data_IF_258856862593
#
_entry.id   IF_258856862593
#
_cell.length_a   1.000
_cell.length_b   1.000
_cell.length_c   1.000
_cell.angle_alpha   90.00
_cell.angle_beta   90.00
_cell.angle_gamma   90.00
#
_symmetry.space_group_name_H-M   'P 1'
#
loop_
_entity.id
_entity.type
_entity.pdbx_description
1 polymer ?
#
# COMPACT_ATOMS: atom_id res chain seq x y z
N UNK A 1 11.08 55.81 18.02
CA UNK A 1 11.27 55.70 16.96
C UNK A 1 11.81 53.47 16.80
N UNK A 2 12.50 53.17 17.96
CA UNK A 2 12.99 51.84 18.26
C UNK A 2 11.80 50.22 18.44
N UNK A 3 10.78 51.11 19.03
CA UNK A 3 9.23 50.46 19.17
C UNK A 3 8.69 50.20 17.94
N UNK A 4 8.57 51.25 17.33
CA UNK A 4 7.43 51.35 15.92
C UNK A 4 8.49 50.20 15.00
N UNK A 5 9.46 50.26 14.72
CA UNK A 5 10.72 49.47 14.50
C UNK A 5 10.41 48.02 14.80
N UNK A 6 10.25 47.32 16.42
CA UNK A 6 9.99 46.18 16.33
C UNK A 6 8.60 45.98 16.32
N UNK A 7 7.99 46.74 16.69
CA UNK A 7 6.93 46.18 16.25
C UNK A 7 6.39 45.89 14.22
N UNK A 8 6.99 46.65 13.72
CA UNK A 8 6.58 46.73 12.16
C UNK A 8 7.53 45.50 12.24
N UNK A 9 8.90 44.82 12.72
CA UNK A 9 9.40 43.59 12.42
C UNK A 9 8.59 42.52 13.12
N UNK A 10 7.85 42.95 14.19
CA UNK A 10 7.08 41.67 14.17
C UNK A 10 5.88 41.03 13.16
N UNK A 11 5.33 42.22 12.96
CA UNK A 11 4.15 41.98 12.03
C UNK A 11 4.48 41.79 10.71
N UNK A 12 5.54 41.81 10.18
CA UNK A 12 6.10 41.01 9.23
C UNK A 12 6.79 40.06 9.86
N UNK A 13 7.45 39.39 10.53
CA UNK A 13 7.20 38.06 11.10
C UNK A 13 6.17 37.27 10.69
N UNK A 14 5.09 37.64 11.87
CA UNK A 14 4.10 37.03 11.83
C UNK A 14 3.52 36.83 10.47
N UNK A 15 3.23 37.97 9.91
CA UNK A 15 2.83 37.91 7.86
C UNK A 15 3.34 36.72 7.58
N UNK A 16 4.91 36.43 7.88
CA UNK A 16 5.69 35.82 6.80
C UNK A 16 4.82 34.17 6.98
N UNK A 17 5.16 33.85 8.53
CA UNK A 17 4.59 32.85 9.66
C UNK A 17 3.51 32.27 8.88
N UNK A 18 2.51 33.21 8.92
CA UNK A 18 1.34 32.87 8.24
C UNK A 18 0.88 32.66 7.01
N UNK A 19 1.89 33.05 6.42
CA UNK A 19 1.85 33.18 4.75
C UNK A 19 2.48 31.39 4.62
N UNK A 20 3.69 31.03 5.35
CA UNK A 20 4.50 29.89 5.36
C UNK A 20 3.42 29.11 5.77
N UNK A 21 2.43 28.98 6.78
CA UNK A 21 1.60 28.40 7.16
C UNK A 21 0.80 27.83 6.07
N UNK A 22 0.15 28.32 5.58
CA UNK A 22 -0.74 28.74 4.58
C UNK A 22 -0.40 27.87 3.25
N UNK A 23 0.70 28.04 2.77
CA UNK A 23 1.75 27.58 1.07
C UNK A 23 1.60 25.91 1.85
N UNK A 24 2.18 25.85 3.00
CA UNK A 24 2.50 24.10 3.64
C UNK A 24 1.02 23.66 3.86
N UNK A 25 0.17 24.30 4.44
CA UNK A 25 -1.47 23.81 3.97
C UNK A 25 -2.01 23.31 2.91
N UNK A 26 -1.98 23.94 1.78
CA UNK A 26 -1.97 24.00 0.18
C UNK A 26 -0.94 23.01 -0.50
N UNK A 27 0.15 23.13 -0.07
CA UNK A 27 0.86 22.43 -0.70
C UNK A 27 1.14 20.73 -0.46
N UNK A 28 0.52 20.68 0.58
CA UNK A 28 0.43 19.15 1.45
C UNK A 28 -0.39 18.29 0.48
N UNK A 29 -0.23 17.76 -0.33
CA UNK A 29 -0.50 16.59 -1.17
C UNK A 29 -1.41 15.77 -0.01
N UNK A 30 -2.53 16.17 -0.36
CA UNK A 30 -3.54 15.25 0.42
C UNK A 30 -3.77 14.28 0.30
N UNK A 31 -3.78 12.99 1.50
CA UNK A 31 -3.99 12.04 1.21
C UNK A 31 -4.85 11.37 0.33
N UNK A 32 -4.71 10.85 -0.83
CA UNK A 32 -5.81 10.13 -1.33
C UNK A 32 -6.29 8.62 -1.02
N UNK A 33 -7.46 8.90 -0.20
CA UNK A 33 -7.63 7.47 0.61
C UNK A 33 -8.28 6.70 -0.62
N UNK A 34 -9.18 7.05 -2.08
CA UNK A 34 -9.69 6.45 -2.91
C UNK A 34 -8.99 5.56 -3.64
N UNK A 35 -7.27 6.49 -3.67
CA UNK A 35 -6.06 5.72 -4.59
C UNK A 35 -5.62 4.76 -3.75
N UNK A 36 -5.93 4.70 -3.00
CA UNK A 36 -5.62 3.41 -1.62
C UNK A 36 -6.59 2.50 -1.78
N UNK A 37 -7.69 2.76 -1.73
CA UNK A 37 -8.84 1.74 -1.86
C UNK A 37 -8.78 0.87 -3.35
N UNK A 38 -8.58 2.02 -4.10
CA UNK A 38 -8.19 1.27 -5.76
C UNK A 38 -7.46 0.19 -5.90
N UNK A 39 -5.95 0.56 -4.90
CA UNK A 39 -4.57 0.03 -5.15
C UNK A 39 -4.92 -1.19 -4.42
N UNK A 40 -5.85 -1.14 -3.20
CA UNK A 40 -5.51 -2.61 -2.43
C UNK A 40 -6.66 -3.54 -3.69
N UNK A 41 -8.17 -2.77 -4.10
CA UNK A 41 -8.81 -3.72 -4.87
C UNK A 41 -7.82 -4.32 -5.82
N UNK A 42 -7.20 -3.39 -6.87
CA UNK A 42 -6.46 -4.12 -7.80
C UNK A 42 -5.45 -5.09 -7.58
N UNK A 43 -4.98 -4.96 -6.01
CA UNK A 43 -3.68 -5.75 -5.61
C UNK A 43 -4.22 -6.83 -4.82
N UNK A 44 -5.71 -7.20 -4.85
CA UNK A 44 -6.22 -8.22 -3.96
C UNK A 44 -6.97 -8.72 -4.75
N UNK A 45 -7.33 -8.31 -6.14
CA UNK A 45 -8.09 -9.07 -7.25
C UNK A 45 -7.45 -10.63 -7.89
N UNK A 46 -8.57 -11.08 -8.00
CA UNK A 46 -8.23 -12.87 -8.69
C UNK A 46 -6.94 -12.85 -9.69
N UNK A 47 -6.98 -11.73 -10.42
CA UNK A 47 -5.72 -11.17 -11.28
C UNK A 47 -4.65 -11.72 -10.80
N UNK A 48 -4.09 -11.33 -9.68
CA UNK A 48 -2.66 -11.41 -8.75
C UNK A 48 -2.35 -12.65 -8.02
N UNK A 49 -3.55 -13.25 -7.94
CA UNK A 49 -3.89 -14.16 -7.51
C UNK A 49 -3.41 -14.46 -5.54
N UNK A 50 -4.03 -13.27 -5.13
CA UNK A 50 -3.36 -13.53 -3.57
C UNK A 50 -1.88 -12.66 -3.56
N UNK A 51 -1.58 -12.79 -4.49
CA UNK A 51 0.56 -12.55 -4.36
C UNK A 51 0.83 -13.14 -3.53
N UNK A 52 0.89 -14.76 -3.97
CA UNK A 52 1.55 -15.90 -3.41
C UNK A 52 3.19 -15.37 -3.86
N UNK A 53 4.05 -15.35 -2.50
CA UNK A 53 5.47 -15.61 -2.50
C UNK A 53 6.10 -16.14 -3.33
N UNK A 54 6.93 -15.58 -5.08
CA UNK A 54 7.38 -16.28 -6.10
C UNK A 54 6.52 -16.78 -6.85
N UNK A 55 5.24 -16.42 -6.94
CA UNK A 55 4.10 -16.98 -8.14
C UNK A 55 4.20 -15.53 -9.10
N UNK A 56 4.01 -15.97 -10.21
CA UNK A 56 3.59 -14.46 -11.35
C UNK A 56 3.19 -13.43 -10.66
N UNK A 57 1.61 -13.46 -9.93
CA UNK A 57 0.91 -12.55 -9.72
C UNK A 57 1.57 -11.09 -8.72
N UNK A 58 2.94 -12.11 -7.87
CA UNK A 58 4.10 -11.57 -6.86
C UNK A 58 5.00 -10.62 -7.54
N UNK A 59 5.49 -11.29 -8.92
CA UNK A 59 6.87 -10.06 -9.49
C UNK A 59 5.67 -9.38 -10.60
N UNK A 60 4.42 -9.35 -11.21
CA UNK A 60 4.12 -8.38 -11.40
C UNK A 60 3.63 -7.20 -10.78
N UNK A 61 2.75 -7.98 -9.17
CA UNK A 61 2.96 -6.58 -8.11
C UNK A 61 4.07 -5.75 -7.90
N UNK A 62 5.10 -6.50 -8.19
CA UNK A 62 6.36 -6.20 -7.95
C UNK A 62 6.90 -5.07 -8.88
N UNK A 63 6.72 -5.20 -9.96
CA UNK A 63 6.54 -3.94 -11.16
C UNK A 63 6.13 -3.19 -11.25
N UNK A 64 4.55 -3.28 -10.59
CA UNK A 64 3.53 -2.31 -10.67
C UNK A 64 4.21 -1.09 -9.52
N UNK A 65 4.76 -1.97 -8.25
CA UNK A 65 5.05 -0.96 -6.81
C UNK A 65 6.56 -0.03 -7.40
N UNK A 66 7.49 -1.22 -8.43
CA UNK A 66 8.94 -0.45 -8.70
C UNK A 66 8.27 1.02 -10.18
N UNK A 67 7.07 0.49 -10.57
CA UNK A 67 7.12 1.81 -11.68
C UNK A 67 6.63 3.09 -10.63
N UNK A 68 5.31 2.47 -9.58
CA UNK A 68 4.83 3.37 -8.99
C UNK A 68 5.91 4.62 -7.90
N UNK A 69 6.93 4.02 -7.93
CA UNK A 69 8.31 4.47 -7.27
C UNK A 69 9.14 5.57 -8.40
N UNK A 70 9.05 4.90 -9.24
CA UNK A 70 9.85 5.76 -10.45
C UNK A 70 9.33 7.08 -10.95
N UNK A 71 7.61 6.55 -11.31
CA UNK A 71 6.36 7.62 -10.96
C UNK A 71 6.78 9.18 -10.40
N UNK A 72 7.13 8.72 -9.18
CA UNK A 72 6.97 9.40 -7.65
C UNK A 72 8.94 10.00 -7.38
N UNK A 73 9.21 9.92 -8.60
CA UNK A 73 11.16 9.96 -8.81
C UNK A 73 11.58 9.73 -7.61
N UNK A 74 11.17 8.05 -6.98
CA UNK A 74 12.18 7.88 -5.59
C UNK A 74 13.37 7.29 -6.29
N UNK A 75 14.39 6.72 -5.73
CA UNK A 75 15.78 6.36 -6.18
C UNK A 75 15.44 5.01 -5.16
N UNK A 76 16.21 4.35 -6.16
CA UNK A 76 16.75 2.78 -5.21
C UNK A 76 17.69 3.12 -4.08
N UNK A 77 17.25 2.35 -3.17
CA UNK A 77 18.29 2.32 -2.11
C UNK A 77 19.83 1.74 -2.25
N UNK A 78 19.58 0.97 -3.34
CA UNK A 78 21.10 -0.29 -3.64
C UNK A 78 21.06 0.18 -5.05
N UNK A 79 21.51 -0.65 -6.43
CA UNK A 79 21.81 -1.01 -7.09
C UNK A 79 19.89 -1.19 -8.07
N UNK A 80 19.10 -1.26 -7.60
CA UNK A 80 17.57 -1.94 -7.51
C UNK A 80 16.30 -1.87 -6.76
N UNK A 81 15.59 -0.98 -7.27
CA UNK A 81 14.59 -1.32 -6.36
C UNK A 81 14.01 -2.40 -5.72
N UNK A 82 14.60 -4.04 -6.05
CA UNK A 82 14.53 -5.55 -5.97
C UNK A 82 15.33 -5.65 -5.21
N UNK A 83 15.23 -6.39 -4.35
CA UNK A 83 16.22 -6.77 -3.03
C UNK A 83 15.99 -8.84 -3.45
N UNK A 84 16.26 -9.34 -3.56
CA UNK A 84 15.48 -11.17 -3.84
C UNK A 84 16.66 -11.80 -2.86
N UNK A 85 15.47 -12.48 -2.07
CA UNK A 85 15.63 -12.93 -0.54
C UNK A 85 15.03 -14.88 -1.69
N UNK A 86 15.32 -15.61 -0.05
CA UNK A 86 14.84 -16.90 -0.20
C UNK A 86 14.13 -17.24 0.84
N UNK A 87 12.95 -17.99 0.70
CA UNK A 87 12.22 -17.90 1.90
C UNK A 87 11.47 -19.76 1.69
N UNK A 88 10.66 -20.46 2.91
CA UNK A 88 9.73 -20.80 2.44
C UNK A 88 8.43 -20.48 2.47
N UNK A 89 7.71 -21.00 1.33
CA UNK A 89 6.26 -20.59 1.03
C UNK A 89 5.12 -21.78 0.73
N UNK A 90 3.97 -21.69 0.83
CA UNK A 90 3.43 -22.55 0.16
C UNK A 90 3.52 -22.63 -1.01
N UNK A 91 3.20 -24.33 -2.01
CA UNK A 91 3.05 -24.32 -3.39
C UNK A 91 1.96 -24.52 -3.47
N UNK A 92 1.52 -23.94 -4.78
CA UNK A 92 0.08 -24.39 -5.18
C UNK A 92 -0.03 -25.48 -5.55
N UNK A 93 -0.70 -26.36 -5.38
CA UNK A 93 -0.82 -27.70 -5.53
C UNK A 93 -1.75 -27.79 -6.46
N UNK A 94 -2.86 -26.70 -6.99
CA UNK A 94 -3.95 -26.81 -8.26
C UNK A 94 -5.22 -27.68 -7.46
N UNK A 95 -4.97 -27.67 -6.28
CA UNK A 95 -6.66 -28.31 -5.60
C UNK A 95 -7.08 -27.07 -5.03
N UNK A 96 -8.37 -27.34 -5.61
CA UNK A 96 -9.76 -26.34 -4.66
C UNK A 96 -9.45 -26.28 -2.93
N UNK A 97 -9.90 -25.26 -2.63
CA UNK A 97 -9.80 -25.20 -1.53
C UNK A 97 -11.25 -25.68 -0.91
N UNK A 98 -11.15 -26.81 0.27
CA UNK A 98 -12.10 -27.16 1.11
C UNK A 98 -12.29 -26.89 2.32
N UNK A 99 -13.33 -27.05 2.91
CA UNK A 99 -13.55 -27.02 4.64
C UNK A 99 -14.80 -28.10 4.86
N UNK A 100 -14.19 -29.26 5.47
CA UNK A 100 -14.78 -30.40 5.95
C UNK A 100 -14.93 -30.08 7.61
N UNK A 101 -15.98 -30.55 8.02
CA UNK A 101 -16.75 -30.57 9.64
C UNK A 101 -16.20 -31.91 9.85
N UNK A 102 -15.60 -32.77 10.56
CA UNK A 102 -15.68 -33.83 10.83
C UNK A 102 -15.67 -33.72 12.32
N UNK A 103 -16.49 -35.36 12.93
CA UNK A 103 -16.48 -35.43 14.50
C UNK A 103 -15.73 -36.87 13.92
N UNK A 104 -14.78 -37.23 15.12
CA UNK A 104 -14.09 -37.96 15.02
C UNK A 104 -13.23 -38.39 13.39
N UNK A 105 -13.23 -39.99 12.80
CA UNK A 105 -12.89 -40.17 11.78
C UNK A 105 -14.45 -40.19 10.35
N UNK A 106 -15.47 -39.67 10.66
CA UNK A 106 -16.48 -39.12 9.93
C UNK A 106 -16.73 -37.84 9.83
N UNK A 107 -16.47 -38.11 8.69
CA UNK A 107 -17.33 -36.76 7.36
C UNK A 107 -18.34 -36.40 8.23
N UNK A 108 -18.72 -34.92 8.75
CA UNK A 108 -20.02 -34.13 9.07
C UNK A 108 -21.16 -33.83 7.51
N UNK A 109 -19.92 -33.30 6.99
CA UNK A 109 -20.35 -31.81 6.30
C UNK A 109 -19.06 -31.35 5.33
N UNK A 110 -19.17 -31.12 3.86
CA UNK A 110 -18.31 -30.69 3.42
C UNK A 110 -19.10 -29.17 2.67
N UNK A 111 -18.03 -28.20 2.90
CA UNK A 111 -18.66 -26.80 2.52
C UNK A 111 -17.66 -26.91 0.99
N UNK A 112 -18.18 -26.21 0.24
CA UNK A 112 -17.60 -25.71 -0.85
C UNK A 112 -17.43 -24.73 -1.15
N UNK A 113 -15.93 -24.01 -1.13
CA UNK A 113 -15.82 -22.68 -1.75
C UNK A 113 -16.21 -21.55 -2.20
N UNK A 114 -17.01 -20.52 -2.43
CA UNK A 114 -17.71 -19.86 -3.34
C UNK A 114 -19.04 -19.78 -3.33
N UNK A 115 -19.71 -21.11 -2.76
CA UNK A 115 -20.94 -21.19 -2.63
C UNK A 115 -21.80 -21.20 -0.81
N UNK A 116 -20.92 -21.95 -0.09
CA UNK A 116 -20.93 -22.11 1.25
C UNK A 116 -20.43 -21.03 2.12
N UNK A 117 -18.77 -20.67 1.80
CA UNK A 117 -18.33 -19.92 2.43
C UNK A 117 -17.59 -18.83 1.50
N UNK A 118 -17.14 -17.78 1.55
CA UNK A 118 -15.99 -17.01 1.21
C UNK A 118 -15.16 -16.13 1.92
#
# INVERSE_FOLDING_TARGET
MKKKIFYSISLITSLVLLCTSIFFNVTYSPFNADNVKENIAILSSETYGGRLAGSNGNLLVGEIIRKNFEDNKLVPLNESFKENFKTTCPINNNSSPYLKVSSEDKVIESLKYGVDYK
#
